data_IF_513746108247
#
_entry.id   IF_513746108247
#
_cell.length_a   1.000
_cell.length_b   1.000
_cell.length_c   1.000
_cell.angle_alpha   90.00
_cell.angle_beta   90.00
_cell.angle_gamma   90.00
#
_symmetry.space_group_name_H-M   'P 1'
#
loop_
_entity.id
_entity.type
_entity.pdbx_description
1 polymer ?
#
# COMPACT_ATOMS: atom_id res chain seq x y z
N UNK A 1 -1.22 -7.89 11.91
CA UNK A 1 -1.44 -7.84 10.54
C UNK A 1 -0.64 -6.90 9.68
N UNK A 2 0.33 -7.64 8.72
CA UNK A 2 1.52 -6.68 8.09
C UNK A 2 0.84 -5.53 6.74
N UNK A 3 1.35 -4.67 6.84
CA UNK A 3 0.43 -2.94 6.04
C UNK A 3 2.10 -3.26 5.19
N UNK A 4 1.64 -3.09 4.01
CA UNK A 4 2.57 -2.65 3.11
C UNK A 4 2.15 -1.64 2.45
N UNK A 5 3.36 -0.82 2.28
CA UNK A 5 3.66 0.41 2.35
C UNK A 5 3.97 0.83 0.74
N UNK A 6 4.21 2.22 0.77
CA UNK A 6 4.46 2.52 -0.99
C UNK A 6 5.98 2.46 -0.81
N UNK A 7 6.66 2.59 -2.09
CA UNK A 7 8.00 2.58 -2.02
C UNK A 7 8.34 3.93 -3.57
N UNK A 8 8.66 5.43 -2.19
CA UNK A 8 8.79 5.94 -2.98
C UNK A 8 10.30 7.28 -2.66
N UNK A 9 10.95 7.64 -3.45
CA UNK A 9 12.18 8.23 -2.95
C UNK A 9 12.87 7.43 -2.67
N UNK A 10 13.08 6.47 -2.52
CA UNK A 10 14.20 5.38 -1.76
C UNK A 10 13.82 5.09 -0.71
N UNK A 11 12.69 5.17 -0.04
CA UNK A 11 12.10 4.45 1.19
C UNK A 11 10.89 4.27 0.97
N UNK A 12 10.37 3.83 2.30
CA UNK A 12 9.08 3.08 2.72
C UNK A 12 8.26 4.29 3.36
N UNK A 13 6.99 4.53 2.69
CA UNK A 13 5.99 5.93 3.32
C UNK A 13 4.53 5.26 2.87
N UNK A 14 3.74 5.71 4.00
CA UNK A 14 2.17 5.94 4.03
C UNK A 14 1.71 6.52 2.63
N UNK A 15 2.70 8.08 2.50
CA UNK A 15 1.84 9.18 1.86
C UNK A 15 0.51 9.61 2.56
N UNK A 16 -0.34 10.28 1.57
CA UNK A 16 -1.39 10.71 2.18
C UNK A 16 -2.87 9.57 2.65
N UNK A 17 -2.52 8.23 1.89
CA UNK A 17 -3.26 7.17 1.92
C UNK A 17 -4.13 6.93 3.01
N UNK A 18 -5.53 6.78 3.26
CA UNK A 18 -5.88 6.47 4.81
C UNK A 18 -6.41 4.96 4.95
N UNK A 19 -6.35 4.48 3.36
CA UNK A 19 -7.38 3.03 2.93
C UNK A 19 -6.46 1.83 2.74
N UNK A 20 -7.10 0.95 2.79
CA UNK A 20 -5.89 -0.50 2.65
C UNK A 20 -6.94 -1.02 1.93
N UNK A 21 -6.21 -2.31 1.30
CA UNK A 21 -6.87 -3.65 0.31
C UNK A 21 -6.53 -4.61 0.65
N UNK A 22 -7.26 -5.54 0.91
CA UNK A 22 -6.76 -6.98 1.75
C UNK A 22 -6.15 -8.08 0.68
N UNK A 23 -5.01 -8.17 1.02
CA UNK A 23 -4.56 -9.42 -0.07
C UNK A 23 -4.64 -10.50 0.75
N UNK A 24 -4.96 -11.65 -0.19
CA UNK A 24 -5.64 -12.95 0.28
C UNK A 24 -4.69 -13.76 -0.18
N UNK A 25 -4.40 -14.86 0.49
CA UNK A 25 -3.92 -16.02 0.14
C UNK A 25 -4.65 -16.99 -1.34
N UNK A 26 -4.48 -17.17 -2.42
CA UNK A 26 -5.17 -18.20 -3.45
C UNK A 26 -5.87 -18.85 -3.23
N UNK A 27 -4.67 -20.03 -2.26
CA UNK A 27 -4.89 -21.43 -2.00
C UNK A 27 -5.97 -21.63 -0.92
N UNK A 28 -6.10 -20.56 -0.19
CA UNK A 28 -6.94 -20.59 0.93
C UNK A 28 -8.29 -19.44 1.10
N UNK A 29 -7.91 -18.45 0.75
CA UNK A 29 -8.48 -17.03 1.07
C UNK A 29 -8.64 -16.28 2.27
N UNK A 30 -7.44 -16.97 3.16
CA UNK A 30 -6.89 -16.54 4.02
C UNK A 30 -6.74 -14.59 4.20
N UNK A 31 -6.53 -13.98 4.51
CA UNK A 31 -6.27 -12.39 4.65
C UNK A 31 -4.65 -12.65 4.99
N UNK A 32 -4.09 -11.86 3.95
CA UNK A 32 -2.37 -12.35 4.33
C UNK A 32 -1.72 -10.94 4.87
N UNK A 33 -2.15 -9.69 4.55
CA UNK A 33 -1.91 -8.76 5.00
C UNK A 33 -2.94 -6.95 4.13
N UNK A 34 -2.21 -6.41 4.38
CA UNK A 34 -3.21 -5.10 4.08
C UNK A 34 -2.31 -3.94 3.03
N UNK A 35 -2.57 -3.82 1.79
CA UNK A 35 -1.81 -2.82 1.01
C UNK A 35 -2.04 -1.39 1.25
N UNK A 36 -1.77 -0.30 1.10
CA UNK A 36 -2.04 0.88 1.22
C UNK A 36 -2.75 0.86 -0.74
N UNK A 37 -3.99 2.17 -0.27
CA UNK A 37 -3.99 2.47 -1.50
C UNK A 37 -4.36 3.79 -1.59
N UNK A 38 -2.93 4.38 -2.56
CA UNK A 38 -2.39 5.63 -3.30
C UNK A 38 -3.66 6.69 -3.27
N UNK A 39 -3.53 7.32 -2.92
CA UNK A 39 -4.05 8.91 -3.38
C UNK A 39 -3.28 9.71 -4.64
N UNK A 40 -4.04 10.39 -5.14
CA UNK A 40 -3.34 11.40 -6.05
C UNK A 40 -2.37 12.03 -6.02
N UNK A 41 -2.16 12.90 -4.84
CA UNK A 41 -0.57 13.33 -3.89
C UNK A 41 0.24 11.91 -4.02
N UNK A 42 0.35 10.93 -3.51
CA UNK A 42 1.03 9.86 -3.61
C UNK A 42 1.57 9.87 -5.36
N UNK A 43 1.09 9.67 -6.07
CA UNK A 43 1.24 9.29 -7.20
C UNK A 43 2.47 10.79 -8.15
N UNK A 44 1.59 11.81 -7.28
CA UNK A 44 2.67 13.22 -7.64
C UNK A 44 4.04 13.21 -7.07
N UNK A 45 4.22 12.76 -6.46
CA UNK A 45 5.00 12.54 -4.77
C UNK A 45 6.08 11.57 -5.53
N UNK A 46 5.68 10.25 -6.19
CA UNK A 46 6.60 9.22 -6.80
C UNK A 46 6.82 9.97 -8.15
N UNK A 47 6.30 10.86 -9.03
CA UNK A 47 6.55 11.18 -10.08
C UNK A 47 7.30 12.51 -10.42
N UNK A 48 7.92 13.06 -9.03
CA UNK A 48 8.62 14.39 -8.98
C UNK A 48 9.83 14.24 -9.40
#
# INVERSE_FOLDING_TARGET
MTTIEHWIGGAFTRGAATRTGTVRNPATGAATGEVLLAEPADVDAAVA
#
